data_IF_211642409207
#
_entry.id   IF_211642409207
#
_cell.length_a   1.000
_cell.length_b   1.000
_cell.length_c   1.000
_cell.angle_alpha   90.00
_cell.angle_beta   90.00
_cell.angle_gamma   90.00
#
_symmetry.space_group_name_H-M   'P 1'
#
loop_
_entity.id
_entity.type
_entity.pdbx_description
1 polymer ?
#
# COMPACT_ATOMS: atom_id res chain seq x y z
N UNK A 1 -38.79 -23.13 6.64
CA UNK A 1 -39.59 -21.44 6.89
C UNK A 1 -38.61 -21.65 8.31
N UNK A 2 -37.47 -20.84 8.45
CA UNK A 2 -37.25 -19.45 7.49
C UNK A 2 -35.28 -19.63 7.89
N UNK A 3 -34.70 -19.51 7.02
CA UNK A 3 -33.21 -19.61 6.87
C UNK A 3 -32.92 -18.09 7.60
N UNK A 4 -31.74 -18.16 8.41
CA UNK A 4 -31.79 -16.82 9.39
C UNK A 4 -30.60 -16.06 8.69
N UNK A 5 -31.08 -15.32 7.58
CA UNK A 5 -29.94 -14.41 6.84
C UNK A 5 -29.46 -13.77 8.05
N UNK A 6 -28.19 -13.87 8.16
CA UNK A 6 -26.95 -13.24 9.01
C UNK A 6 -26.85 -11.97 7.53
N UNK A 7 -27.28 -11.27 7.66
CA UNK A 7 -27.50 -9.90 6.92
C UNK A 7 -25.33 -9.36 7.34
N UNK A 8 -24.99 -9.73 6.29
CA UNK A 8 -23.28 -8.65 5.94
C UNK A 8 -23.44 -7.37 6.39
N UNK A 9 -23.33 -6.99 7.67
CA UNK A 9 -23.29 -5.66 8.70
C UNK A 9 -21.95 -5.59 8.50
N UNK A 10 -20.44 -5.79 7.61
CA UNK A 10 -19.50 -5.84 7.61
C UNK A 10 -19.21 -4.39 6.10
N UNK A 11 -18.42 -3.30 6.52
CA UNK A 11 -17.25 -2.86 5.53
C UNK A 11 -18.51 -1.83 4.33
N UNK A 12 -19.44 -1.05 5.22
CA UNK A 12 -19.16 0.47 4.38
C UNK A 12 -18.55 1.31 5.74
N UNK A 13 -18.48 0.87 6.35
CA UNK A 13 -17.89 2.15 7.34
C UNK A 13 -16.50 2.49 7.02
N UNK A 14 -15.59 2.50 5.75
CA UNK A 14 -14.65 2.52 5.28
C UNK A 14 -14.22 3.91 4.78
N UNK A 15 -15.47 4.62 4.62
CA UNK A 15 -15.53 5.69 3.86
C UNK A 15 -16.10 7.06 4.27
N UNK A 16 -16.34 7.29 5.80
CA UNK A 16 -16.44 7.89 6.60
C UNK A 16 -15.47 8.22 7.52
N UNK A 17 -15.05 9.34 7.94
CA UNK A 17 -14.49 9.88 9.12
C UNK A 17 -13.19 9.88 8.86
N UNK A 18 -12.20 10.82 7.25
CA UNK A 18 -10.78 10.60 7.21
C UNK A 18 -10.13 11.37 7.87
N UNK A 19 -10.71 12.52 8.49
CA UNK A 19 -9.85 13.62 9.91
C UNK A 19 -10.48 12.87 11.14
N UNK A 20 -9.31 12.88 12.03
CA UNK A 20 -9.73 12.35 13.30
C UNK A 20 -9.55 13.85 13.70
N UNK A 21 -10.26 14.68 14.22
CA UNK A 21 -10.43 15.51 15.70
C UNK A 21 -9.68 14.59 16.37
N UNK A 22 -8.02 15.38 17.09
CA UNK A 22 -8.04 14.75 18.63
C UNK A 22 -8.74 15.61 19.61
N UNK A 23 -9.25 14.08 19.84
CA UNK A 23 -10.29 14.47 21.46
C UNK A 23 -9.71 13.58 22.33
N UNK A 24 -9.08 15.24 23.05
CA UNK A 24 -8.48 15.45 24.24
C UNK A 24 -8.14 16.52 24.53
N UNK A 25 -9.01 17.44 25.32
CA UNK A 25 -8.94 19.08 26.01
C UNK A 25 -9.65 19.70 25.46
N UNK A 26 -10.95 19.89 25.12
CA UNK A 26 -11.91 20.88 25.07
C UNK A 26 -11.54 22.09 23.93
N UNK A 27 -10.49 22.02 23.21
CA UNK A 27 -10.57 22.85 22.04
C UNK A 27 -10.36 22.12 20.66
N UNK A 28 -11.62 22.18 20.04
CA UNK A 28 -11.28 21.56 18.53
C UNK A 28 -9.89 21.71 17.15
N UNK A 29 -8.91 21.36 18.31
CA UNK A 29 -7.38 21.60 17.09
C UNK A 29 -8.00 21.49 15.26
N UNK A 30 -7.18 21.68 14.96
CA UNK A 30 -7.44 21.46 13.37
C UNK A 30 -7.39 19.56 12.64
N UNK A 31 -8.16 19.29 11.77
CA UNK A 31 -8.29 18.38 11.86
C UNK A 31 -7.40 17.63 11.14
N UNK A 32 -6.40 16.57 11.68
CA UNK A 32 -5.35 16.47 11.11
C UNK A 32 -5.25 14.58 10.28
N UNK A 33 -4.90 14.05 9.29
CA UNK A 33 -4.79 12.98 8.30
C UNK A 33 -3.51 12.59 7.98
N UNK A 34 -3.49 11.27 7.98
CA UNK A 34 -2.25 11.08 7.77
C UNK A 34 -2.76 9.75 6.46
N UNK A 35 -2.03 9.17 5.38
CA UNK A 35 -2.85 8.22 4.49
C UNK A 35 -1.87 8.08 3.12
N UNK A 36 -2.56 6.96 2.47
CA UNK A 36 -2.47 6.96 0.92
C UNK A 36 -3.11 7.68 0.44
N UNK A 37 -2.45 8.10 -0.92
CA UNK A 37 -3.47 8.75 -1.67
C UNK A 37 -2.50 8.85 -3.22
N UNK A 38 -3.63 8.73 -4.14
CA UNK A 38 -3.46 9.34 -5.77
C UNK A 38 -2.42 10.76 -5.92
N UNK A 39 -1.24 10.94 -6.59
CA UNK A 39 -0.62 12.22 -6.81
C UNK A 39 -1.23 12.33 -8.18
N UNK A 40 -1.56 13.77 -8.37
CA UNK A 40 -2.61 14.43 -9.77
C UNK A 40 -1.34 15.43 -10.01
N UNK A 41 -0.93 15.57 -10.92
CA UNK A 41 -0.48 16.74 -11.91
C UNK A 41 -1.50 17.57 -12.57
N UNK A 42 -1.05 18.32 -11.89
CA UNK A 42 -2.41 19.73 -12.55
C UNK A 42 -1.55 21.07 -13.40
N UNK A 43 -1.21 20.81 -14.15
CA UNK A 43 -0.71 22.01 -14.96
C UNK A 43 0.80 22.40 -14.45
N UNK A 44 1.41 21.62 -13.56
CA UNK A 44 2.64 21.62 -12.96
C UNK A 44 2.36 22.02 -11.11
N UNK A 45 1.34 21.57 -11.13
CA UNK A 45 0.82 22.07 -9.97
C UNK A 45 0.88 20.56 -9.31
N UNK A 46 0.90 20.02 -8.00
CA UNK A 46 0.71 18.83 -7.11
C UNK A 46 -0.75 18.66 -6.83
N UNK A 47 -1.72 18.14 -6.91
CA UNK A 47 -2.34 18.01 -6.01
C UNK A 47 -3.08 16.20 -5.39
N UNK A 48 -3.42 15.64 -4.84
CA UNK A 48 -3.90 14.48 -4.23
C UNK A 48 -5.29 13.97 -4.09
N UNK A 49 -5.60 12.81 -4.28
CA UNK A 49 -7.18 12.35 -4.50
C UNK A 49 -6.85 11.45 -3.57
N UNK A 50 -7.94 11.00 -2.50
CA UNK A 50 -7.52 9.60 -1.55
C UNK A 50 -8.77 8.69 -1.82
N UNK A 51 -8.64 7.51 -1.24
CA UNK A 51 -9.78 6.41 -1.42
C UNK A 51 -10.84 6.81 -1.89
N UNK A 52 -11.37 8.30 -0.99
CA UNK A 52 -12.95 8.33 -1.16
C UNK A 52 -13.27 9.41 -2.52
N UNK A 53 -12.07 9.36 -3.33
CA UNK A 53 -12.12 10.26 -4.53
C UNK A 53 -12.36 11.70 -4.33
N UNK A 54 -12.21 12.36 -2.60
CA UNK A 54 -11.93 13.93 -2.50
C UNK A 54 -10.71 14.01 -3.17
N UNK A 55 -10.53 15.09 -3.78
CA UNK A 55 -9.51 16.14 -3.82
C UNK A 55 -8.75 17.22 -2.94
N UNK A 56 -7.17 16.45 -2.44
CA UNK A 56 -6.83 17.67 -1.30
C UNK A 56 -5.89 18.59 -2.19
N UNK A 57 -6.11 20.01 -1.90
CA UNK A 57 -5.61 21.03 -2.47
C UNK A 57 -4.27 20.91 -1.60
N UNK A 58 -2.89 21.07 -1.72
CA UNK A 58 -2.15 21.63 -0.84
C UNK A 58 -1.87 23.41 -0.94
N UNK A 59 -1.73 23.88 0.21
CA UNK A 59 -1.62 25.19 0.43
C UNK A 59 -0.38 25.46 1.18
N UNK A 60 0.63 24.81 1.32
CA UNK A 60 1.98 25.28 1.66
C UNK A 60 2.28 26.48 0.90
N UNK A 61 3.22 26.66 1.03
CA UNK A 61 3.93 28.17 0.50
C UNK A 61 5.25 27.99 -0.09
N UNK A 62 6.19 26.50 -0.12
CA UNK A 62 6.64 25.90 -0.80
C UNK A 62 5.69 25.06 -1.36
N UNK A 63 5.90 25.55 -3.04
CA UNK A 63 5.43 24.44 -4.06
C UNK A 63 5.90 22.54 -4.10
N UNK A 64 4.72 21.98 -3.71
CA UNK A 64 5.34 20.25 -3.98
C UNK A 64 5.52 19.92 -4.59
N UNK A 65 6.58 19.67 -5.46
CA UNK A 65 7.83 18.61 -6.28
C UNK A 65 7.97 17.40 -6.52
N UNK A 66 6.66 16.70 -5.84
CA UNK A 66 6.95 15.35 -5.83
C UNK A 66 6.88 14.67 -7.23
N UNK A 67 7.34 13.38 -7.46
CA UNK A 67 7.44 13.03 -8.96
C UNK A 67 6.90 11.26 -8.25
N UNK A 68 5.65 11.16 -8.03
CA UNK A 68 4.97 9.75 -7.94
C UNK A 68 3.92 9.47 -8.49
N UNK A 69 3.32 8.60 -8.93
CA UNK A 69 1.87 8.14 -8.82
C UNK A 69 1.26 7.82 -7.84
N UNK A 70 1.27 7.16 -6.80
CA UNK A 70 0.97 7.20 -5.16
C UNK A 70 1.84 7.79 -4.40
N UNK A 71 1.50 8.17 -3.38
CA UNK A 71 2.18 8.81 -2.18
C UNK A 71 1.73 8.62 -0.69
N UNK A 72 2.29 8.72 -0.02
CA UNK A 72 1.95 8.84 1.58
C UNK A 72 1.85 10.38 1.52
N UNK A 73 0.92 10.71 2.64
CA UNK A 73 1.08 12.47 2.82
C UNK A 73 0.95 11.94 4.76
N UNK A 74 1.34 13.54 5.55
CA UNK A 74 0.17 13.93 6.49
C UNK A 74 0.31 15.21 6.68
N UNK A 75 -0.98 16.03 6.69
CA UNK A 75 -1.65 16.96 6.61
C UNK A 75 -2.80 16.97 7.85
N UNK A 76 -3.42 18.87 7.60
CA UNK A 76 -4.40 19.47 8.24
C UNK A 76 -5.41 20.15 7.46
N UNK A 77 -6.58 19.89 7.54
CA UNK A 77 -7.55 20.83 6.66
C UNK A 77 -7.20 22.40 7.15
N UNK A 78 -7.20 23.02 6.41
CA UNK A 78 -7.34 24.52 6.28
C UNK A 78 -8.33 24.72 7.39
N UNK A 79 -8.68 26.05 7.78
CA UNK A 79 -9.11 26.91 9.16
C UNK A 79 -10.78 27.19 7.74
N UNK A 80 -11.67 27.10 7.63
CA UNK A 80 -12.76 27.83 7.72
C UNK A 80 -13.81 27.22 6.20
N UNK A 81 -13.33 25.69 6.53
CA UNK A 81 -13.96 24.50 5.43
C UNK A 81 -15.28 24.23 6.42
N UNK A 82 -16.67 23.76 5.21
CA UNK A 82 -17.36 23.25 5.28
C UNK A 82 -17.33 22.11 5.19
N UNK A 83 -16.93 20.92 5.94
CA UNK A 83 -16.93 19.54 5.36
C UNK A 83 -17.93 18.32 6.09
N UNK A 84 -19.18 19.20 6.29
CA UNK A 84 -20.55 18.07 6.32
C UNK A 84 -21.16 18.12 4.76
N UNK A 85 -20.68 18.78 4.18
CA UNK A 85 -21.67 19.09 2.88
C UNK A 85 -20.37 18.02 2.01
N UNK A 86 -19.27 16.95 2.54
CA UNK A 86 -18.44 16.60 2.12
C UNK A 86 -18.13 16.74 -0.07
N UNK A 87 -17.12 17.70 0.59
CA UNK A 87 -16.74 18.07 -0.45
C UNK A 87 -16.08 17.82 -1.20
N UNK A 88 -16.14 17.69 -2.53
CA UNK A 88 -15.15 17.12 -3.51
C UNK A 88 -13.77 17.76 -3.48
N UNK A 89 -13.55 18.91 -2.61
CA UNK A 89 -11.94 19.18 -2.88
C UNK A 89 -11.92 19.88 -0.91
N UNK A 90 -11.08 19.87 -0.93
CA UNK A 90 -10.49 19.90 0.31
C UNK A 90 -9.00 20.51 0.32
N UNK A 91 -8.60 21.98 0.77
CA UNK A 91 -7.65 22.28 0.92
C UNK A 91 -7.23 22.08 2.52
N UNK A 92 -5.71 21.37 2.21
CA UNK A 92 -4.50 21.39 3.08
C UNK A 92 -3.81 21.55 3.41
N UNK A 93 -2.71 21.68 4.24
CA UNK A 93 -1.29 22.28 4.64
C UNK A 93 -0.53 20.88 4.71
N UNK A 94 -0.04 20.30 4.00
CA UNK A 94 1.14 19.44 3.93
C UNK A 94 2.29 19.40 5.60
N UNK A 95 1.97 18.60 6.63
CA UNK A 95 2.66 18.75 7.73
C UNK A 95 4.11 17.89 7.61
N UNK A 96 4.29 17.23 6.66
CA UNK A 96 5.48 16.59 6.48
C UNK A 96 5.56 16.69 5.11
N UNK A 97 6.64 16.36 4.53
CA UNK A 97 7.23 16.04 2.85
C UNK A 97 6.36 14.67 2.63
N UNK A 98 5.65 15.08 1.38
CA UNK A 98 4.91 13.89 0.68
C UNK A 98 5.97 12.60 0.41
N UNK A 99 5.63 11.51 0.72
CA UNK A 99 6.50 10.23 0.68
C UNK A 99 5.90 10.03 -0.94
N UNK A 100 6.39 9.63 -2.12
CA UNK A 100 6.34 8.63 -2.90
C UNK A 100 6.30 6.87 -2.57
N UNK A 101 5.29 6.39 -2.59
CA UNK A 101 5.16 4.60 -2.19
C UNK A 101 5.26 4.01 -3.61
N UNK A 102 5.81 4.30 -5.35
CA UNK A 102 5.42 3.52 -5.85
C UNK A 102 6.34 2.44 -6.03
N UNK A 103 5.89 0.90 -6.24
CA UNK A 103 6.44 0.07 -6.31
C UNK A 103 6.53 -0.77 -7.66
N UNK A 104 7.67 -1.73 -7.92
CA UNK A 104 7.70 -2.45 -9.48
C UNK A 104 6.80 -3.73 -9.54
N UNK A 105 5.36 -3.85 -10.31
CA UNK A 105 4.66 -4.68 -10.89
C UNK A 105 5.44 -5.49 -11.93
N UNK A 106 5.33 -6.43 -11.95
CA UNK A 106 6.13 -7.53 -13.20
C UNK A 106 4.86 -8.63 -13.54
N UNK A 107 4.87 -8.79 -14.62
CA UNK A 107 4.17 -10.19 -15.34
C UNK A 107 5.46 -11.15 -15.71
N UNK A 108 5.72 -12.46 -15.17
CA UNK A 108 6.60 -13.02 -16.07
C UNK A 108 5.76 -14.82 -16.20
N UNK A 109 5.98 -15.85 -17.31
CA UNK A 109 5.58 -16.60 -17.30
C UNK A 109 5.34 -17.61 -15.89
N UNK A 110 6.75 -17.61 -15.57
CA UNK A 110 6.96 -18.55 -14.15
C UNK A 110 8.00 -18.24 -13.80
N UNK A 111 8.23 -18.91 -12.52
CA UNK A 111 9.36 -18.41 -11.36
C UNK A 111 10.86 -18.07 -11.94
N UNK A 112 11.56 -17.57 -12.20
CA UNK A 112 13.41 -17.56 -12.60
C UNK A 112 13.19 -17.06 -14.34
N UNK A 113 11.65 -16.83 -14.53
CA UNK A 113 11.26 -15.87 -15.88
C UNK A 113 12.33 -14.21 -16.11
N UNK A 114 12.13 -13.97 -17.18
CA UNK A 114 12.53 -12.66 -17.45
C UNK A 114 11.94 -11.33 -16.67
N UNK A 115 12.38 -11.15 -15.75
CA UNK A 115 12.15 -9.81 -14.95
C UNK A 115 11.36 -10.35 -13.55
N UNK A 116 11.80 -11.32 -13.46
CA UNK A 116 11.88 -12.82 -12.33
C UNK A 116 12.82 -12.07 -10.54
N UNK A 117 11.90 -11.67 -9.65
CA UNK A 117 13.49 -11.25 -8.91
C UNK A 117 13.26 -12.50 -7.52
N UNK A 118 14.30 -13.00 -6.91
CA UNK A 118 14.45 -13.78 -5.91
C UNK A 118 14.58 -13.18 -4.61
N UNK A 119 13.45 -13.28 -3.66
CA UNK A 119 13.20 -13.08 -2.91
C UNK A 119 14.66 -13.16 -1.63
N UNK A 120 15.58 -12.53 -1.08
CA UNK A 120 16.72 -12.89 -0.31
C UNK A 120 16.47 -12.39 1.28
N UNK A 121 15.35 -11.91 1.65
CA UNK A 121 15.01 -11.29 2.94
C UNK A 121 13.55 -11.52 3.31
N UNK A 122 12.97 -11.94 4.41
CA UNK A 122 11.79 -12.12 5.31
C UNK A 122 11.14 -10.96 5.50
N UNK A 123 10.08 -10.50 5.19
CA UNK A 123 9.63 -9.48 5.93
C UNK A 123 9.08 -9.79 7.17
N UNK A 124 8.53 -8.84 7.61
CA UNK A 124 8.10 -9.30 9.49
C UNK A 124 6.35 -9.74 8.93
N UNK A 125 5.62 -9.24 8.36
CA UNK A 125 4.45 -8.68 7.82
C UNK A 125 3.56 -8.12 6.83
N UNK A 126 2.63 -8.07 6.24
CA UNK A 126 1.84 -7.06 5.58
C UNK A 126 0.71 -6.54 6.26
N UNK A 127 1.38 -6.47 7.54
CA UNK A 127 0.30 -5.96 8.07
C UNK A 127 0.95 -4.54 9.75
N UNK A 128 0.49 -3.66 9.61
CA UNK A 128 0.80 -2.92 11.11
C UNK A 128 -0.29 -1.95 11.78
N UNK A 129 -0.13 -1.51 12.45
CA UNK A 129 -1.17 -0.21 13.22
C UNK A 129 -0.94 1.01 12.07
N UNK A 130 -2.07 1.65 11.98
CA UNK A 130 -2.61 2.91 11.16
C UNK A 130 -3.03 3.58 11.73
N UNK A 131 -2.99 5.16 12.52
CA UNK A 131 -4.64 4.75 13.04
C UNK A 131 -4.50 4.51 14.65
N UNK A 132 -6.68 4.29 14.13
CA UNK A 132 -6.85 2.91 15.31
C UNK A 132 -6.97 2.13 15.06
N UNK A 133 -6.73 1.51 13.69
CA UNK A 133 -6.85 0.00 13.30
C UNK A 133 -5.34 -0.40 12.98
N UNK A 134 -5.36 -1.93 12.45
CA UNK A 134 -4.22 -2.40 11.74
C UNK A 134 -4.92 -2.50 10.45
N UNK A 135 -3.89 -1.92 9.32
CA UNK A 135 -4.16 -2.07 8.00
C UNK A 135 -3.32 -3.65 7.54
N UNK A 136 -3.93 -4.38 6.76
CA UNK A 136 -3.45 -5.71 5.63
C UNK A 136 -3.67 -5.05 4.36
N UNK A 137 -3.06 -5.81 3.30
CA UNK A 137 -2.96 -5.26 1.93
C UNK A 137 -4.77 -5.05 1.36
N UNK A 138 -4.63 -4.06 0.78
CA UNK A 138 -6.02 -3.24 0.48
C UNK A 138 -6.27 -2.72 -1.26
N UNK A 139 -7.12 -2.93 -1.88
CA UNK A 139 -7.37 -2.57 -2.84
C UNK A 139 -7.56 -0.56 -2.36
N UNK A 140 -7.19 0.27 -3.36
CA UNK A 140 -6.88 1.81 -3.27
C UNK A 140 -7.76 1.90 -4.53
N UNK A 141 -8.27 1.56 -6.05
CA UNK A 141 -8.94 2.25 -6.78
C UNK A 141 -8.41 0.42 -7.65
N UNK A 142 -9.84 0.69 -8.76
CA UNK A 142 -9.91 -0.69 -10.05
C UNK A 142 -8.01 -1.23 -10.28
N UNK A 143 -7.32 -0.30 -10.24
CA UNK A 143 -6.02 -0.17 -10.77
C UNK A 143 -4.64 -0.42 -10.07
N UNK A 144 -5.03 -0.27 -8.47
CA UNK A 144 -4.22 0.27 -7.87
C UNK A 144 -4.44 -0.42 -6.29
N UNK A 145 -3.35 -1.48 -5.99
CA UNK A 145 -3.40 -2.24 -4.62
C UNK A 145 -1.95 -1.67 -3.81
N UNK A 146 -2.26 -1.62 -2.22
CA UNK A 146 -1.41 -1.20 -1.62
C UNK A 146 -1.20 -2.02 -0.59
N UNK A 147 0.02 -2.16 -0.30
CA UNK A 147 0.87 -2.94 0.44
C UNK A 147 1.40 -2.84 1.88
N UNK A 148 0.82 -2.74 3.05
CA UNK A 148 1.36 -1.95 4.49
C UNK A 148 2.51 -3.25 4.76
N UNK A 149 3.87 -3.00 4.68
CA UNK A 149 4.93 -3.53 4.35
C UNK A 149 5.68 -3.27 6.06
N UNK A 150 5.93 -4.47 6.86
CA UNK A 150 6.62 -4.50 8.08
C UNK A 150 8.11 -5.34 7.93
N UNK A 151 8.74 -4.19 8.02
CA UNK A 151 10.00 -5.10 7.63
C UNK A 151 11.52 -4.73 8.67
N UNK A 152 12.40 -5.32 8.24
CA UNK A 152 13.85 -4.72 9.06
C UNK A 152 14.80 -4.24 8.41
N UNK A 153 15.10 -3.28 8.80
CA UNK A 153 16.50 -2.14 8.62
C UNK A 153 17.80 -2.40 9.40
N UNK A 154 18.60 -1.81 8.78
CA UNK A 154 19.75 -1.78 9.46
C UNK A 154 19.91 -0.58 10.45
N UNK A 155 20.28 -0.85 11.69
CA UNK A 155 19.95 0.82 12.34
C UNK A 155 21.10 1.42 12.26
N UNK A 156 20.56 3.07 11.21
CA UNK A 156 21.99 3.91 10.83
C UNK A 156 20.89 5.31 11.55
N UNK A 157 21.55 6.22 11.83
CA UNK A 157 21.17 7.46 12.55
C UNK A 157 20.78 8.46 11.84
N UNK A 158 21.62 8.65 11.21
CA UNK A 158 21.94 10.11 10.36
C UNK A 158 20.80 10.12 9.02
N UNK A 159 20.05 11.02 8.43
CA UNK A 159 19.35 11.66 7.52
C UNK A 159 19.26 10.34 6.45
N UNK A 160 20.86 11.02 6.13
CA UNK A 160 21.41 10.58 4.71
C UNK A 160 21.55 8.80 4.90
N UNK A 161 22.38 8.38 5.66
CA UNK A 161 22.48 6.76 5.78
C UNK A 161 20.82 6.38 6.18
N UNK A 162 20.11 7.16 6.85
CA UNK A 162 18.63 6.02 6.65
C UNK A 162 17.74 6.27 5.38
N UNK A 163 18.29 6.93 4.28
CA UNK A 163 17.85 7.58 3.23
C UNK A 163 18.41 6.38 2.00
N UNK A 164 19.14 5.83 2.74
CA UNK A 164 20.83 5.20 1.50
C UNK A 164 20.14 3.58 1.83
N UNK A 165 19.92 3.52 3.37
CA UNK A 165 19.72 2.18 3.70
C UNK A 165 18.00 2.09 3.05
N UNK A 166 17.26 2.43 3.70
CA UNK A 166 15.72 2.55 2.41
C UNK A 166 15.89 2.17 1.24
N UNK A 167 16.57 2.91 0.15
CA UNK A 167 16.96 2.80 -1.07
C UNK A 167 17.69 1.48 -1.06
N UNK A 168 17.61 0.63 -0.32
CA UNK A 168 18.48 -1.00 -0.50
C UNK A 168 17.47 -1.77 -0.88
N UNK A 169 16.06 -1.42 -0.06
CA UNK A 169 14.81 -2.72 0.28
C UNK A 169 14.22 -2.53 -1.40
N UNK A 170 14.51 -3.07 -1.67
CA UNK A 170 13.03 -3.49 -3.32
C UNK A 170 11.64 -4.20 -2.79
N UNK A 171 10.69 -4.27 -2.82
CA UNK A 171 9.34 -4.70 -2.86
C UNK A 171 8.71 -5.09 -4.05
N UNK A 172 9.12 -6.15 -5.22
CA UNK A 172 8.52 -6.15 -6.41
C UNK A 172 7.71 -7.49 -5.95
N UNK A 173 5.99 -6.88 -6.57
CA UNK A 173 4.75 -7.49 -6.83
C UNK A 173 4.97 -8.50 -8.22
N UNK A 174 5.04 -9.53 -8.56
CA UNK A 174 5.41 -10.47 -9.47
C UNK A 174 3.65 -11.25 -9.66
N UNK A 175 3.84 -11.54 -10.87
CA UNK A 175 2.32 -12.33 -11.15
C UNK A 175 2.70 -13.46 -11.93
N UNK A 176 2.69 -14.08 -11.59
CA UNK A 176 3.06 -15.63 -13.01
C UNK A 176 2.03 -16.14 -13.86
N UNK A 177 2.25 -15.33 -15.06
CA UNK A 177 1.09 -15.26 -15.93
C UNK A 177 0.89 -17.36 -16.33
N UNK A 178 1.38 -17.81 -15.92
CA UNK A 178 1.39 -19.67 -16.65
C UNK A 178 0.67 -20.15 -15.23
N UNK A 179 0.45 -19.36 -14.03
CA UNK A 179 -0.50 -19.93 -13.12
C UNK A 179 -1.60 -19.93 -13.13
N UNK A 180 -2.12 -19.25 -14.27
CA UNK A 180 -3.82 -18.46 -14.60
C UNK A 180 -4.46 -19.31 -15.38
N UNK A 181 -5.24 -20.22 -14.85
CA UNK A 181 -6.08 -21.42 -15.03
C UNK A 181 -7.29 -20.43 -15.66
N UNK A 182 -7.58 -21.29 -16.99
CA UNK A 182 -9.10 -21.12 -17.69
C UNK A 182 -10.08 -20.96 -16.54
N UNK A 183 -11.20 -20.41 -16.39
CA UNK A 183 -11.92 -20.14 -15.40
C UNK A 183 -10.95 -19.54 -13.61
N UNK A 184 -10.32 -19.29 -13.63
CA UNK A 184 -9.55 -18.30 -12.78
C UNK A 184 -10.91 -17.75 -11.94
N UNK A 185 -11.15 -17.71 -10.80
CA UNK A 185 -11.45 -16.54 -10.16
C UNK A 185 -11.07 -15.61 -8.84
N UNK A 186 -9.30 -16.17 -9.16
CA UNK A 186 -8.66 -15.58 -7.92
C UNK A 186 -7.21 -15.12 -8.74
N UNK A 187 -6.87 -13.88 -8.10
CA UNK A 187 -5.38 -13.16 -9.18
C UNK A 187 -4.56 -13.52 -8.34
N UNK A 188 -3.04 -14.84 -8.11
CA UNK A 188 -2.17 -14.84 -6.99
C UNK A 188 -1.34 -13.60 -7.67
N UNK A 189 -0.48 -13.27 -6.89
CA UNK A 189 0.75 -12.39 -7.04
C UNK A 189 1.62 -12.92 -5.77
N UNK A 190 3.07 -12.49 -6.23
CA UNK A 190 3.89 -12.83 -4.84
C UNK A 190 4.84 -12.06 -5.06
N UNK A 191 4.83 -11.29 -3.61
CA UNK A 191 6.05 -10.69 -2.92
C UNK A 191 6.86 -10.90 -3.17
N UNK A 192 8.32 -10.39 -3.94
CA UNK A 192 9.47 -10.93 -3.88
C UNK A 192 10.03 -9.29 -3.46
N UNK A 193 10.68 -10.19 -1.96
CA UNK A 193 11.39 -8.89 -1.48
C UNK A 193 12.66 -9.49 -1.22
N UNK A 194 13.63 -8.22 -1.97
CA UNK A 194 15.48 -8.30 -1.85
C UNK A 194 15.94 -7.01 -1.20
N UNK A 195 16.94 -7.42 -0.90
CA UNK A 195 17.54 -7.00 0.12
C UNK A 195 19.03 -6.15 -0.71
N UNK A 196 19.19 -5.05 -1.07
CA UNK A 196 20.70 -4.78 -1.97
C UNK A 196 21.82 -4.65 -1.05
N UNK A 197 22.37 -6.01 -0.38
CA UNK A 197 23.35 -6.29 0.43
C UNK A 197 23.90 -7.62 0.62
N UNK A 198 25.39 -7.55 1.13
CA UNK A 198 25.91 -8.68 1.51
C UNK A 198 24.87 -9.70 2.40
N UNK A 199 25.23 -11.18 2.02
CA UNK A 199 23.95 -12.24 2.86
C UNK A 199 24.22 -11.69 4.06
N UNK A 200 25.26 -11.51 4.81
CA UNK A 200 25.54 -11.75 6.15
C UNK A 200 25.00 -10.01 6.89
N UNK A 201 25.50 -9.03 6.34
CA UNK A 201 24.47 -7.92 6.85
C UNK A 201 23.02 -7.61 6.61
N UNK A 202 22.67 -8.56 5.50
CA UNK A 202 20.82 -9.32 5.50
C UNK A 202 20.62 -9.43 6.69
N UNK A 203 20.78 -10.75 7.41
CA UNK A 203 20.44 -11.52 8.30
C UNK A 203 20.83 -10.74 9.98
N UNK A 204 21.31 -9.78 9.71
CA UNK A 204 21.97 -8.89 10.92
C UNK A 204 21.07 -7.82 11.02
N UNK A 205 20.21 -7.28 10.12
CA UNK A 205 19.41 -6.41 10.39
C UNK A 205 18.04 -6.65 11.46
N UNK A 206 17.83 -5.68 12.49
CA UNK A 206 17.01 -5.88 13.40
C UNK A 206 16.09 -5.04 13.79
N UNK A 207 16.36 -3.69 13.03
CA UNK A 207 15.55 -2.28 14.18
C UNK A 207 14.11 -2.78 12.59
N UNK A 208 12.78 -2.84 13.13
CA UNK A 208 11.65 -2.38 12.80
C UNK A 208 11.04 -1.23 11.94
N UNK A 209 10.75 -0.93 10.72
CA UNK A 209 10.27 0.01 10.11
C UNK A 209 8.90 -0.67 9.16
N UNK A 210 8.57 0.60 8.76
CA UNK A 210 7.36 0.16 8.10
C UNK A 210 7.43 1.12 7.21
N UNK A 211 6.73 0.61 5.67
CA UNK A 211 6.12 1.67 4.75
C UNK A 211 5.30 1.07 3.91
N UNK A 212 4.66 2.22 3.30
CA UNK A 212 3.16 1.83 2.19
C UNK A 212 4.12 0.84 0.92
N UNK A 213 3.82 0.13 0.21
CA UNK A 213 4.15 -0.03 -1.43
C UNK A 213 3.04 0.25 -2.02
N UNK A 214 2.51 0.69 -3.29
CA UNK A 214 1.53 1.06 -4.62
C UNK A 214 2.05 0.08 -5.25
N UNK A 215 0.83 -0.56 -5.66
CA UNK A 215 1.36 -0.92 -6.81
C UNK A 215 0.38 -1.02 -8.28
N UNK A 216 0.84 -0.46 -9.44
CA UNK A 216 -0.26 -0.39 -10.83
C UNK A 216 -0.56 -2.04 -11.12
N UNK A 217 -1.57 -2.38 -10.88
CA UNK A 217 -2.21 -4.22 -11.27
C UNK A 217 -2.72 -3.25 -12.84
N UNK A 218 -2.93 -2.78 -13.31
CA UNK A 218 -3.52 -2.94 -15.38
C UNK A 218 -3.03 -3.96 -15.46
N UNK A 219 -2.15 -3.88 -16.13
CA UNK A 219 -1.06 -5.15 -16.92
C UNK A 219 -1.35 -6.75 -15.93
N UNK A 220 -1.48 -6.83 -15.04
CA UNK A 220 -2.15 -8.04 -14.03
C UNK A 220 -3.09 -8.20 -14.22
N UNK A 221 -4.34 -7.51 -14.49
CA UNK A 221 -5.88 -7.88 -14.54
C UNK A 221 -5.47 -7.86 -16.26
N UNK A 222 -5.23 -7.57 -16.91
CA UNK A 222 -5.34 -7.78 -18.62
C UNK A 222 -4.63 -8.95 -18.88
N UNK A 223 -3.49 -9.60 -18.08
CA UNK A 223 -3.04 -11.23 -18.08
C UNK A 223 -4.31 -12.43 -17.80
N UNK A 224 -4.58 -11.75 -16.07
CA UNK A 224 -5.73 -12.49 -15.80
C UNK A 224 -7.00 -12.51 -17.01
N UNK A 225 -7.28 -11.60 -17.43
CA UNK A 225 -8.40 -11.88 -18.44
C UNK A 225 -8.37 -12.48 -19.27
N UNK A 226 -7.33 -12.26 -20.34
CA UNK A 226 -6.61 -12.76 -21.20
C UNK A 226 -6.28 -14.73 -20.98
N UNK A 227 -5.61 -15.06 -20.15
CA UNK A 227 -5.65 -16.58 -19.78
C UNK A 227 -6.79 -17.03 -19.15
N UNK A 228 -7.78 -16.25 -18.30
CA UNK A 228 -8.70 -16.84 -17.73
C UNK A 228 -10.14 -16.77 -18.03
N UNK A 229 -10.48 -16.07 -19.04
CA UNK A 229 -11.80 -15.65 -19.75
C UNK A 229 -12.63 -14.69 -18.58
N UNK A 230 -12.29 -14.45 -17.48
CA UNK A 230 -12.78 -13.69 -16.98
C UNK A 230 -12.25 -12.71 -16.69
N UNK A 231 -13.62 -11.21 -16.83
CA UNK A 231 -13.46 -10.00 -17.10
C UNK A 231 -12.63 -9.23 -16.16
N UNK A 232 -12.89 -9.79 -14.60
CA UNK A 232 -11.91 -9.64 -13.33
C UNK A 232 -12.00 -10.49 -12.18
N UNK A 233 -10.96 -10.69 -11.43
CA UNK A 233 -10.98 -11.23 -10.33
C UNK A 233 -11.98 -11.41 -9.38
N UNK A 234 -12.50 -12.19 -8.83
CA UNK A 234 -13.35 -12.35 -7.06
C UNK A 234 -12.49 -11.66 -6.45
N UNK A 235 -11.29 -12.06 -6.00
CA UNK A 235 -9.91 -11.28 -5.40
C UNK A 235 -8.71 -11.63 -5.51
N UNK A 236 -7.89 -11.11 -4.91
CA UNK A 236 -6.47 -11.04 -5.46
C UNK A 236 -5.85 -11.50 -3.92
N UNK A 237 -4.82 -12.60 -3.96
CA UNK A 237 -4.59 -13.25 -3.31
C UNK A 237 -2.38 -12.67 -3.10
N UNK A 238 -2.36 -12.09 -2.19
CA UNK A 238 -0.50 -12.04 -2.14
C UNK A 238 -0.02 -12.97 -1.42
N UNK A 239 1.43 -13.23 -2.06
CA UNK A 239 1.81 -14.50 -1.24
C UNK A 239 2.80 -13.95 -0.71
N UNK A 240 3.47 -13.69 0.09
CA UNK A 240 4.94 -13.10 0.98
C UNK A 240 5.47 -14.38 1.87
N UNK A 241 6.69 -14.54 1.84
CA UNK A 241 7.74 -14.95 2.88
C UNK A 241 8.02 -14.15 4.09
N UNK A 242 7.43 -14.73 5.30
CA UNK A 242 7.38 -13.65 6.48
C UNK A 242 7.82 -14.37 7.27
N UNK A 243 8.73 -12.93 8.11
CA UNK A 243 9.77 -14.13 9.61
C UNK A 243 9.10 -13.50 10.90
N UNK A 244 8.61 -13.12 11.46
CA UNK A 244 8.23 -12.47 12.88
C UNK A 244 9.12 -11.84 13.70
N UNK A 245 10.37 -12.91 13.74
CA UNK A 245 11.41 -12.88 14.89
C UNK A 245 12.77 -12.53 14.22
N UNK A 246 13.31 -12.92 13.19
CA UNK A 246 14.39 -12.59 12.88
C UNK A 246 14.35 -12.46 10.83
N UNK A 247 15.89 -12.07 10.89
CA UNK A 247 15.71 -11.25 9.33
C UNK A 247 16.24 -12.71 8.16
N UNK A 248 16.29 -14.00 8.89
CA UNK A 248 17.16 -15.19 7.67
C UNK A 248 15.66 -15.41 7.46
N UNK A 249 15.72 -15.47 5.65
CA UNK A 249 15.04 -16.32 4.96
C UNK A 249 14.88 -17.46 4.82
N UNK A 250 16.35 -18.39 5.35
CA UNK A 250 15.99 -19.78 5.44
C UNK A 250 16.12 -20.31 6.71
N UNK A 251 15.83 -19.36 7.51
CA UNK A 251 15.37 -19.94 8.97
C UNK A 251 13.84 -20.84 8.72
N UNK A 252 13.91 -21.74 10.02
CA UNK A 252 12.39 -22.93 10.04
C UNK A 252 11.15 -21.56 10.65
N UNK A 253 11.27 -20.75 10.82
CA UNK A 253 10.18 -19.90 11.34
C UNK A 253 10.06 -18.80 10.14
N UNK A 254 10.96 -18.99 9.44
CA UNK A 254 10.10 -18.10 7.69
C UNK A 254 9.20 -19.41 7.25
N UNK A 255 7.75 -18.77 6.94
CA UNK A 255 6.66 -19.28 6.80
C UNK A 255 6.22 -18.35 5.04
N UNK A 256 5.81 -19.18 4.23
CA UNK A 256 4.76 -18.22 3.18
C UNK A 256 2.88 -17.84 3.79
N UNK A 257 2.71 -17.06 3.45
CA UNK A 257 1.58 -16.37 4.01
C UNK A 257 1.00 -15.54 2.61
N UNK A 258 -0.40 -16.43 2.81
CA UNK A 258 -1.52 -15.76 1.36
C UNK A 258 -2.11 -14.83 2.56
N UNK A 259 -2.33 -13.67 1.61
CA UNK A 259 -3.00 -11.98 2.15
C UNK A 259 -4.39 -11.82 1.16
N UNK A 260 -5.55 -11.81 1.42
CA UNK A 260 -6.56 -11.59 0.36
C UNK A 260 -7.31 -10.49 0.66
N UNK A 261 -7.11 -9.89 -0.96
CA UNK A 261 -8.36 -8.73 -1.01
C UNK A 261 -9.32 -9.06 -1.72
N UNK A 262 -10.28 -8.29 -1.19
CA UNK A 262 -11.82 -8.94 -2.15
C UNK A 262 -11.72 -7.53 -3.39
N UNK A 263 -11.75 -7.91 -4.79
CA UNK A 263 -11.60 -7.14 -5.82
C UNK A 263 -12.73 -6.08 -6.29
N UNK A 264 -13.03 -5.27 -5.41
CA UNK A 264 -14.10 -4.48 -6.15
C UNK A 264 -13.74 -3.52 -7.60
N UNK A 265 -15.11 -3.64 -8.81
CA UNK A 265 -14.79 -2.20 -9.35
C UNK A 265 -16.52 -1.13 -9.28
N UNK A 266 -15.90 -0.47 -9.82
CA UNK A 266 -16.69 1.17 -9.40
C UNK A 266 -18.30 0.22 -10.58
N UNK A 267 -19.00 0.90 -9.81
CA UNK A 267 -20.78 -0.07 -10.30
C UNK A 267 -21.06 0.86 -11.02
#
# INVERSE_FOLDING_TARGET
>A
MKQLKLMVLALTLLMGTMFTSCMDSGENGPQQWAGVVKVNDRMGYVTFTDAAGTELIPTNTVPVTLSARMAYIYCQVDEGQDLSTNPKQIKVTLLADATGIDAPAVTTTAVGGSGDVTTNAPIGSLSFASGYSTVAPFQFSENTIVLPVLYRVKNVTTPEDVKNELAKHSFTLVCYTDDITSGATELKLHLRYAVNDETTAIVERATRTSSFKAYDITEFLREYKQKSGQDKPAKIIVVAQQNEYNNKIEDSSTTEKAYEIEYKTAK
#
